data_IF_578263431385
#
_entry.id   IF_578263431385
#
_cell.length_a   1.000
_cell.length_b   1.000
_cell.length_c   1.000
_cell.angle_alpha   90.00
_cell.angle_beta   90.00
_cell.angle_gamma   90.00
#
_symmetry.space_group_name_H-M   'P 1'
#
loop_
_entity.id
_entity.type
_entity.pdbx_description
1 polymer ?
#
# COMPACT_ATOMS: atom_id res chain seq x y z
N UNK A 1 -18.96 23.82 53.33
CA UNK A 1 -17.86 23.75 53.44
C UNK A 1 -17.06 21.99 53.16
N UNK A 2 -17.91 21.01 53.86
CA UNK A 2 -17.62 19.74 53.43
C UNK A 2 -17.81 19.74 52.63
N UNK A 3 -19.05 19.86 51.82
CA UNK A 3 -19.65 19.46 50.21
C UNK A 3 -18.88 19.84 49.15
N UNK A 4 -18.28 21.16 49.41
CA UNK A 4 -17.33 21.69 48.67
C UNK A 4 -15.71 20.98 48.77
N UNK A 5 -15.65 20.91 49.48
CA UNK A 5 -14.15 19.44 49.75
C UNK A 5 -14.31 18.36 48.79
N UNK A 6 -15.33 17.55 48.85
CA UNK A 6 -15.88 16.73 48.13
C UNK A 6 -16.07 16.61 46.65
N UNK A 7 -16.39 17.63 46.20
CA UNK A 7 -16.62 17.78 45.14
C UNK A 7 -15.59 18.32 44.54
N UNK A 8 -14.58 18.94 44.98
CA UNK A 8 -12.73 19.15 44.27
C UNK A 8 -12.41 17.78 44.49
N UNK A 9 -12.27 17.52 45.36
CA UNK A 9 -11.87 15.81 45.33
C UNK A 9 -12.42 15.05 44.43
N UNK A 10 -13.52 14.58 43.96
CA UNK A 10 -14.06 13.73 43.02
C UNK A 10 -13.90 14.52 41.57
N UNK A 11 -13.61 15.61 41.46
CA UNK A 11 -13.17 16.91 40.23
C UNK A 11 -11.76 16.14 40.02
N UNK A 12 -10.74 16.10 40.53
CA UNK A 12 -9.52 16.01 40.61
C UNK A 12 -9.32 14.82 40.72
N UNK A 13 -9.74 13.70 41.20
CA UNK A 13 -10.25 12.09 40.25
C UNK A 13 -10.56 11.88 38.94
N UNK A 14 -11.31 12.44 38.37
CA UNK A 14 -11.97 12.51 37.47
C UNK A 14 -10.84 13.10 35.97
N UNK A 15 -10.23 14.33 36.63
CA UNK A 15 -9.13 14.58 35.62
C UNK A 15 -7.86 13.78 35.22
N UNK A 16 -7.44 12.61 36.71
CA UNK A 16 -6.42 12.05 36.80
C UNK A 16 -6.77 10.57 35.28
N UNK A 17 -7.56 10.41 35.14
CA UNK A 17 -8.15 9.57 34.05
C UNK A 17 -8.25 9.59 32.77
N UNK A 18 -7.40 11.02 32.52
CA UNK A 18 -8.37 11.84 30.91
C UNK A 18 -6.83 11.96 30.65
N UNK A 19 -5.49 10.91 30.66
CA UNK A 19 -4.36 11.14 30.10
C UNK A 19 -3.95 9.69 29.36
N UNK A 20 -5.13 9.56 27.87
CA UNK A 20 -4.50 8.88 26.88
C UNK A 20 -2.81 8.85 26.59
N UNK A 21 -1.67 8.59 27.40
CA UNK A 21 -0.72 8.06 26.85
C UNK A 21 -0.24 6.85 26.45
N UNK A 22 0.78 6.96 25.72
CA UNK A 22 1.18 6.13 24.39
C UNK A 22 1.76 4.60 25.40
N UNK A 23 1.04 3.60 25.38
CA UNK A 23 2.08 2.26 25.93
C UNK A 23 2.61 1.65 24.72
N UNK A 24 3.67 0.98 25.74
CA UNK A 24 4.91 0.43 24.52
C UNK A 24 4.27 -1.00 24.56
N UNK A 25 3.93 -1.63 23.33
CA UNK A 25 3.14 -3.12 23.24
C UNK A 25 4.45 -4.07 23.05
N UNK A 26 5.26 -3.58 22.36
CA UNK A 26 6.27 -4.37 21.91
C UNK A 26 7.25 -3.33 20.99
N UNK A 27 8.17 -4.99 20.31
CA UNK A 27 9.04 -4.71 18.80
C UNK A 27 8.85 -5.82 17.85
N UNK A 28 8.65 -5.06 16.60
CA UNK A 28 9.17 -6.56 15.72
C UNK A 28 10.22 -5.83 14.94
N UNK A 29 11.48 -7.18 14.67
CA UNK A 29 12.59 -6.88 14.33
C UNK A 29 12.57 -6.74 12.57
N UNK A 30 11.32 -6.23 11.73
CA UNK A 30 11.45 -5.74 10.81
C UNK A 30 10.07 -4.11 10.57
N UNK A 31 10.24 -3.76 9.10
CA UNK A 31 9.20 -2.48 8.85
C UNK A 31 7.97 -3.27 8.03
N UNK A 32 7.15 -3.13 8.90
CA UNK A 32 5.46 -3.57 8.57
C UNK A 32 4.98 -2.36 8.07
N UNK A 33 3.76 -2.61 7.30
CA UNK A 33 2.34 -1.47 6.75
C UNK A 33 1.64 -2.17 7.14
N UNK A 34 0.59 -1.22 7.56
CA UNK A 34 -0.82 -1.30 7.69
C UNK A 34 -1.64 -1.10 7.02
N UNK A 35 -2.33 -1.97 6.47
CA UNK A 35 -3.37 -1.61 5.47
C UNK A 35 -4.53 -2.17 5.30
N UNK A 36 -5.79 -1.76 5.34
CA UNK A 36 -7.19 -2.17 5.52
C UNK A 36 -7.58 -2.63 4.59
N UNK A 37 -8.44 -4.04 4.34
CA UNK A 37 -8.72 -4.68 3.83
C UNK A 37 -10.61 -3.66 3.11
N UNK A 38 -11.00 -4.53 2.25
CA UNK A 38 -12.93 -4.44 1.66
C UNK A 38 -13.49 -4.72 2.65
N UNK A 39 -13.32 -5.67 3.65
CA UNK A 39 -14.24 -5.84 4.42
C UNK A 39 -13.93 -4.82 5.96
N UNK A 40 -12.83 -4.05 5.98
CA UNK A 40 -12.72 -3.49 7.06
C UNK A 40 -12.04 -3.47 8.18
N UNK A 41 -11.32 -5.01 8.38
CA UNK A 41 -10.51 -5.29 8.79
C UNK A 41 -8.67 -4.63 8.77
N UNK A 42 -8.18 -4.57 9.42
CA UNK A 42 -6.77 -3.99 9.37
C UNK A 42 -6.04 -5.09 9.68
N UNK A 43 -4.80 -5.52 8.47
CA UNK A 43 -3.79 -6.13 8.46
C UNK A 43 -2.70 -5.58 8.73
N UNK A 44 -1.59 -6.41 8.97
CA UNK A 44 -0.22 -6.02 9.02
C UNK A 44 0.61 -6.18 8.28
N UNK A 45 0.97 -5.88 6.68
CA UNK A 45 2.15 -6.44 6.01
C UNK A 45 3.91 -6.04 5.99
N UNK A 46 4.69 -7.00 5.46
CA UNK A 46 6.10 -7.30 5.79
C UNK A 46 6.08 -7.93 3.86
N UNK A 47 7.26 -7.39 3.53
CA UNK A 47 8.39 -7.68 1.90
C UNK A 47 8.77 -8.45 2.35
N UNK A 48 8.95 -9.96 2.10
CA UNK A 48 10.44 -10.45 1.88
C UNK A 48 11.23 -10.65 1.03
N UNK A 49 12.11 -9.68 0.62
CA UNK A 49 13.00 -9.78 -0.19
C UNK A 49 13.51 -10.93 -0.82
N UNK A 50 13.97 -11.65 -0.12
CA UNK A 50 14.92 -12.89 0.07
C UNK A 50 14.18 -13.81 -1.09
N UNK A 51 12.79 -14.50 -0.42
CA UNK A 51 12.08 -15.18 -0.98
C UNK A 51 11.10 -14.60 -1.88
N UNK A 52 10.77 -13.17 -2.38
CA UNK A 52 10.15 -12.31 -2.69
C UNK A 52 8.81 -12.51 -2.68
N UNK A 53 8.06 -12.80 -1.30
CA UNK A 53 6.80 -12.81 -1.27
C UNK A 53 6.32 -11.59 -0.30
N UNK A 54 5.40 -11.62 0.12
CA UNK A 54 4.71 -10.52 0.78
C UNK A 54 3.80 -11.53 1.86
N UNK A 55 4.10 -10.96 3.20
CA UNK A 55 3.75 -11.40 4.78
C UNK A 55 2.51 -11.17 4.84
N UNK A 56 1.27 -11.20 5.13
CA UNK A 56 0.39 -10.33 5.96
C UNK A 56 -0.14 -11.71 7.12
N UNK A 57 -0.52 -10.28 8.29
CA UNK A 57 -0.14 -10.66 9.57
C UNK A 57 -1.58 -9.93 9.99
N UNK A 58 -2.39 -10.95 11.02
CA UNK A 58 -3.59 -10.34 11.78
C UNK A 58 -3.59 -8.89 12.58
N UNK A 59 -4.13 -8.41 13.06
CA UNK A 59 -3.39 -7.19 14.03
C UNK A 59 -2.67 -8.13 15.50
N UNK A 60 -2.85 -9.26 16.23
CA UNK A 60 -2.36 -9.65 16.89
C UNK A 60 -0.94 -10.19 16.56
N UNK A 61 -0.81 -10.21 15.19
CA UNK A 61 0.48 -10.31 14.76
C UNK A 61 0.82 -11.93 14.01
N UNK A 62 -0.27 -12.31 14.23
CA UNK A 62 -0.10 -13.64 14.09
C UNK A 62 -0.34 -13.83 12.30
N UNK A 63 0.40 -14.64 11.14
CA UNK A 63 0.16 -15.07 10.27
C UNK A 63 -1.30 -15.32 9.65
N UNK A 64 -1.40 -14.37 8.62
CA UNK A 64 -2.46 -14.73 7.90
C UNK A 64 -2.34 -15.22 6.23
N UNK A 65 -1.63 -14.55 5.74
CA UNK A 65 -1.80 -15.19 4.47
C UNK A 65 -0.05 -15.10 3.80
N UNK A 66 0.50 -15.79 2.89
CA UNK A 66 1.71 -15.48 2.24
C UNK A 66 1.56 -14.94 0.85
N UNK A 67 1.54 -14.67 -0.12
CA UNK A 67 1.61 -14.14 -1.44
C UNK A 67 2.61 -13.96 -2.36
N UNK A 68 3.20 -14.60 -3.16
CA UNK A 68 4.26 -14.81 -3.81
C UNK A 68 4.16 -13.27 -4.58
N UNK A 69 5.17 -12.65 -4.65
CA UNK A 69 5.61 -11.21 -5.27
C UNK A 69 6.52 -11.41 -6.54
N UNK A 70 6.11 -11.82 -7.52
CA UNK A 70 7.24 -12.33 -8.54
C UNK A 70 7.48 -10.99 -9.24
N UNK A 71 8.53 -10.34 -9.01
CA UNK A 71 9.49 -9.08 -9.29
C UNK A 71 10.00 -9.37 -11.02
N UNK A 72 9.81 -8.96 -11.86
CA UNK A 72 10.91 -8.97 -13.35
C UNK A 72 12.51 -9.13 -12.74
N UNK A 73 12.73 -8.94 -13.67
CA UNK A 73 14.50 -9.51 -13.35
C UNK A 73 14.93 -7.54 -13.22
N UNK A 74 15.86 -7.12 -12.75
CA UNK A 74 16.26 -5.67 -12.01
C UNK A 74 15.23 -5.32 -11.56
N UNK A 75 13.84 -5.33 -11.42
CA UNK A 75 12.91 -4.77 -10.85
C UNK A 75 13.16 -4.70 -9.02
N UNK A 76 13.12 -3.17 -8.44
CA UNK A 76 12.60 -3.58 -7.03
C UNK A 76 11.36 -2.93 -6.50
N UNK A 77 10.69 -3.64 -5.40
CA UNK A 77 9.47 -3.10 -5.01
C UNK A 77 10.03 -1.87 -4.67
N UNK A 78 8.49 -0.86 -4.84
CA UNK A 78 8.52 0.53 -4.87
C UNK A 78 7.47 0.42 -3.79
N UNK A 79 6.56 0.02 -3.97
CA UNK A 79 5.12 0.02 -2.73
C UNK A 79 4.17 -1.49 -2.91
N UNK A 80 3.91 -1.58 -1.59
CA UNK A 80 2.42 -2.29 -1.75
C UNK A 80 1.07 -1.33 -1.43
N UNK A 81 0.82 -1.08 -2.47
CA UNK A 81 -0.34 -0.32 -2.75
C UNK A 81 -1.82 -0.23 -2.07
N UNK A 82 -2.56 -1.90 -2.53
CA UNK A 82 -3.69 -2.21 -1.92
C UNK A 82 -3.59 -3.46 -2.04
N UNK A 83 -4.57 -3.72 -0.92
CA UNK A 83 -4.58 -5.75 -1.01
C UNK A 83 -6.38 -5.57 -0.72
N UNK A 84 -6.95 -6.51 -1.52
CA UNK A 84 -8.31 -6.71 -0.98
C UNK A 84 -8.42 -8.38 -1.27
N UNK A 85 -9.92 -8.69 -1.36
CA UNK A 85 -10.18 -10.33 -1.90
C UNK A 85 -11.29 -10.14 -2.80
N UNK A 86 -12.51 -8.87 -3.13
CA UNK A 86 -13.11 -9.19 -3.74
C UNK A 86 -13.30 -7.88 -4.78
N UNK A 87 -12.19 -7.04 -4.87
CA UNK A 87 -12.52 -6.10 -5.62
C UNK A 87 -11.90 -6.37 -7.32
N UNK A 88 -10.54 -7.00 -7.34
CA UNK A 88 -10.69 -7.25 -8.50
C UNK A 88 -11.36 -8.25 -9.33
N UNK A 89 -11.75 -8.93 -8.41
CA UNK A 89 -12.51 -10.09 -8.66
C UNK A 89 -13.48 -10.95 -7.92
N UNK A 90 -14.21 -12.12 -8.31
CA UNK A 90 -15.33 -12.45 -7.38
C UNK A 90 -14.96 -13.79 -6.31
N UNK A 91 -14.03 -14.07 -5.81
CA UNK A 91 -14.00 -14.73 -4.80
C UNK A 91 -13.14 -14.48 -3.72
N UNK A 92 -12.42 -15.69 -2.71
CA UNK A 92 -12.36 -14.90 -1.57
C UNK A 92 -10.62 -15.05 -1.39
N UNK A 93 -9.86 -15.04 -2.44
CA UNK A 93 -8.63 -15.29 -2.66
C UNK A 93 -8.31 -13.98 -2.57
N UNK A 94 -6.94 -13.47 -1.60
CA UNK A 94 -6.41 -12.38 -1.89
C UNK A 94 -6.00 -11.46 -3.47
N UNK A 95 -5.64 -10.42 -3.57
CA UNK A 95 -5.99 -10.00 -4.35
C UNK A 95 -4.70 -8.76 -3.93
N UNK A 96 -3.47 -8.37 -4.44
CA UNK A 96 -2.18 -7.48 -4.37
C UNK A 96 -1.91 -6.52 -5.27
N UNK A 97 -2.47 -5.40 -5.17
CA UNK A 97 -1.37 -4.46 -5.75
C UNK A 97 -0.45 -3.85 -5.29
N UNK A 98 0.62 -3.61 -6.30
CA UNK A 98 1.91 -3.22 -5.77
C UNK A 98 2.47 -2.21 -6.91
N UNK A 99 3.52 -1.34 -7.09
CA UNK A 99 4.19 -0.74 -7.80
C UNK A 99 5.57 -1.85 -7.91
N UNK A 100 6.27 -1.35 -8.90
CA UNK A 100 7.78 -1.74 -8.47
C UNK A 100 8.44 -0.49 -9.83
N UNK A 101 9.48 -0.28 -9.56
CA UNK A 101 10.74 0.56 -10.66
C UNK A 101 12.06 -0.11 -10.55
N UNK A 102 12.83 0.21 -12.10
CA UNK A 102 13.98 0.13 -12.39
C UNK A 102 14.18 1.48 -12.61
N UNK A 103 15.83 1.15 -12.51
CA UNK A 103 16.95 2.26 -12.57
C UNK A 103 17.47 1.83 -13.80
N UNK A 104 17.81 2.94 -14.89
CA UNK A 104 18.06 2.74 -16.20
C UNK A 104 19.48 3.91 -16.21
N UNK A 105 20.86 3.39 -16.41
CA UNK A 105 21.50 4.78 -16.67
C UNK A 105 21.75 4.65 -18.25
N UNK A 106 21.39 6.02 -19.06
CA UNK A 106 21.87 6.35 -20.00
C UNK A 106 22.89 7.49 -20.54
N UNK A 107 23.67 6.86 -21.38
CA UNK A 107 25.01 7.99 -21.75
C UNK A 107 23.94 9.11 -22.21
N UNK A 108 24.31 10.53 -21.95
CA UNK A 108 23.84 11.26 -22.37
C UNK A 108 25.20 11.44 -23.70
N UNK A 109 25.31 11.62 -24.78
CA UNK A 109 26.26 11.52 -25.66
C UNK A 109 26.67 12.79 -26.00
N UNK A 110 25.17 13.68 -25.54
CA UNK A 110 25.95 15.22 -25.79
C UNK A 110 26.89 16.07 -24.74
N UNK A 111 26.58 15.22 -23.32
CA UNK A 111 27.19 15.57 -22.22
C UNK A 111 27.41 13.92 -21.21
N UNK A 112 29.00 13.87 -21.55
CA UNK A 112 29.28 12.43 -21.03
C UNK A 112 30.00 12.62 -19.70
N UNK A 113 29.63 13.71 -19.06
CA UNK A 113 30.01 14.49 -17.18
C UNK A 113 28.54 14.20 -16.78
N UNK A 114 27.17 13.79 -17.47
CA UNK A 114 26.17 14.11 -16.90
C UNK A 114 25.70 12.85 -16.70
N UNK A 115 25.96 11.98 -16.46
CA UNK A 115 24.89 10.74 -15.90
C UNK A 115 23.51 10.65 -15.37
N UNK A 116 22.34 10.44 -16.77
CA UNK A 116 21.18 10.69 -16.28
C UNK A 116 20.48 9.71 -15.77
N UNK A 117 19.57 9.33 -14.71
CA UNK A 117 19.22 8.09 -14.13
C UNK A 117 17.73 8.06 -15.08
N UNK A 118 17.32 7.01 -15.47
CA UNK A 118 15.98 6.77 -15.73
C UNK A 118 15.17 6.01 -14.07
N UNK A 119 14.57 6.67 -14.15
CA UNK A 119 13.45 5.89 -13.39
C UNK A 119 11.74 5.28 -13.46
N UNK A 120 11.78 4.14 -14.21
CA UNK A 120 10.80 3.69 -15.10
C UNK A 120 10.19 2.93 -13.89
N UNK A 121 8.43 3.53 -13.61
CA UNK A 121 7.77 2.15 -13.08
C UNK A 121 6.67 1.49 -13.91
N UNK A 122 6.30 0.55 -12.85
CA UNK A 122 4.79 -0.20 -13.15
C UNK A 122 4.36 -0.82 -12.21
N UNK A 123 2.88 -0.49 -12.11
CA UNK A 123 1.51 -0.81 -11.45
C UNK A 123 1.61 -2.50 -12.18
N UNK A 124 1.30 -3.21 -10.67
CA UNK A 124 0.75 -4.47 -11.29
C UNK A 124 -0.24 -4.82 -9.92
N UNK A 125 -1.19 -5.56 -10.62
CA UNK A 125 -2.17 -6.22 -9.91
C UNK A 125 -2.44 -7.77 -10.27
N UNK A 126 -1.96 -8.18 -9.17
CA UNK A 126 -1.75 -9.99 -8.52
C UNK A 126 -3.14 -10.14 -8.11
N UNK A 127 -3.04 -12.08 -8.61
CA UNK A 127 -3.88 -12.56 -7.46
C UNK A 127 -3.26 -13.03 -6.22
N UNK A 128 -3.84 -14.30 -5.55
CA UNK A 128 -2.94 -14.92 -4.59
C UNK A 128 -1.91 -15.71 -4.71
N UNK A 129 -1.95 -16.31 -6.10
CA UNK A 129 -1.23 -17.23 -6.60
C UNK A 129 0.15 -16.39 -7.17
N UNK A 130 0.30 -15.38 -7.10
CA UNK A 130 1.12 -14.50 -7.99
C UNK A 130 0.92 -14.04 -9.42
N UNK A 131 -0.31 -14.64 -9.86
CA UNK A 131 -0.35 -14.32 -11.20
C UNK A 131 -0.84 -12.91 -11.46
N UNK A 132 -0.49 -12.37 -12.51
CA UNK A 132 -0.87 -10.68 -12.60
C UNK A 132 -2.57 -11.19 -13.69
N UNK A 133 -3.00 -10.19 -13.05
CA UNK A 133 -4.39 -9.64 -13.45
C UNK A 133 -4.56 -8.04 -14.50
N UNK A 134 -3.47 -7.73 -14.04
CA UNK A 134 -3.16 -6.18 -14.68
C UNK A 134 -1.48 -5.84 -14.47
N UNK A 135 -0.97 -5.24 -15.38
CA UNK A 135 -0.07 -4.60 -15.41
C UNK A 135 0.33 -3.49 -16.29
N UNK A 136 0.39 -2.16 -15.77
CA UNK A 136 0.61 -1.26 -16.68
C UNK A 136 1.77 -0.26 -16.07
N UNK A 137 2.86 -0.04 -17.37
CA UNK A 137 4.04 0.45 -17.44
C UNK A 137 3.66 2.13 -17.10
N UNK A 138 5.19 2.11 -16.99
CA UNK A 138 4.59 3.99 -16.60
C UNK A 138 3.70 4.45 -15.75
N UNK A 139 3.44 3.85 -14.45
CA UNK A 139 2.22 4.03 -13.52
C UNK A 139 3.05 3.69 -11.83
N UNK A 140 2.60 3.94 -10.97
CA UNK A 140 3.36 3.78 -9.78
C UNK A 140 1.72 4.41 -8.96
N UNK A 141 0.79 5.03 -9.23
CA UNK A 141 -0.32 5.66 -8.50
C UNK A 141 -1.50 5.03 -9.14
N UNK A 142 -2.70 4.95 -8.01
CA UNK A 142 -3.83 4.18 -8.50
C UNK A 142 -5.13 5.02 -7.54
N UNK A 143 -6.18 4.93 -7.91
CA UNK A 143 -7.15 5.34 -7.06
C UNK A 143 -8.52 4.04 -7.58
N UNK A 144 -9.55 3.72 -6.43
CA UNK A 144 -10.30 2.98 -6.66
C UNK A 144 -11.74 4.07 -6.18
N UNK A 145 -12.41 4.41 -7.02
CA UNK A 145 -13.37 5.66 -6.92
C UNK A 145 -14.85 4.71 -6.67
N UNK A 146 -16.12 5.14 -6.08
CA UNK A 146 -17.09 4.74 -6.36
C UNK A 146 -18.06 5.69 -7.44
N UNK A 147 -18.81 5.49 -8.12
CA UNK A 147 -19.03 6.26 -9.47
C UNK A 147 -20.63 5.84 -9.39
N UNK A 148 -21.62 6.21 -8.82
CA UNK A 148 -23.20 5.95 -8.55
C UNK A 148 -23.21 4.83 -8.31
N UNK A 149 -22.86 4.03 -7.74
CA UNK A 149 -23.00 2.39 -7.00
C UNK A 149 -21.92 1.75 -8.52
N UNK A 150 -21.36 2.23 -8.98
CA UNK A 150 -20.02 1.23 -10.07
C UNK A 150 -18.98 1.60 -9.89
N UNK A 151 -17.79 0.92 -8.77
CA UNK A 151 -16.66 0.89 -8.74
C UNK A 151 -15.73 1.39 -10.06
N UNK A 152 -14.79 2.50 -10.01
CA UNK A 152 -13.93 2.29 -10.70
C UNK A 152 -12.42 1.91 -10.19
N UNK A 153 -11.65 1.67 -11.29
CA UNK A 153 -9.86 2.47 -11.01
C UNK A 153 -9.29 2.85 -12.05
N UNK A 154 -8.82 4.08 -11.92
CA UNK A 154 -7.75 4.98 -11.89
C UNK A 154 -6.70 4.62 -11.68
N UNK A 155 -5.93 4.55 -12.79
CA UNK A 155 -4.46 4.47 -12.88
C UNK A 155 -3.78 5.41 -13.37
N UNK A 156 -2.95 6.51 -13.26
CA UNK A 156 -2.48 7.63 -13.35
C UNK A 156 -0.87 7.63 -14.21
N UNK A 157 -0.85 7.38 -15.33
CA UNK A 157 0.37 7.28 -15.85
C UNK A 157 1.66 8.96 -16.32
N UNK A 158 2.65 8.03 -15.60
CA UNK A 158 3.59 9.15 -15.96
C UNK A 158 4.81 8.38 -16.84
N UNK A 159 4.28 9.56 -17.98
CA UNK A 159 5.50 9.17 -19.19
C UNK A 159 6.59 9.58 -18.83
N UNK A 160 7.71 8.21 -19.11
CA UNK A 160 9.26 8.20 -17.76
C UNK A 160 10.49 9.17 -18.85
N UNK A 161 9.89 10.08 -19.51
CA UNK A 161 11.05 10.83 -20.60
C UNK A 161 10.93 12.48 -20.00
N UNK A 162 9.79 12.78 -19.81
CA UNK A 162 9.53 14.30 -18.81
C UNK A 162 8.51 14.65 -18.09
N UNK A 163 8.35 15.49 -17.40
CA UNK A 163 7.40 15.88 -16.29
C UNK A 163 6.78 16.80 -16.68
N UNK A 164 7.06 17.17 -17.80
CA UNK A 164 6.37 17.76 -18.96
C UNK A 164 5.10 17.29 -19.53
N UNK A 165 5.55 15.99 -20.33
CA UNK A 165 4.34 15.61 -21.13
C UNK A 165 3.01 15.02 -20.58
N UNK A 166 1.86 14.93 -21.04
CA UNK A 166 0.53 15.25 -20.81
C UNK A 166 0.56 13.45 -20.00
N UNK A 167 0.05 13.50 -18.47
CA UNK A 167 -0.38 12.54 -18.22
C UNK A 167 -1.64 11.57 -18.34
N UNK A 168 -1.81 10.36 -18.73
CA UNK A 168 -2.94 9.95 -19.19
C UNK A 168 -3.39 9.08 -17.93
N UNK A 169 -4.95 9.19 -17.95
CA UNK A 169 -5.15 8.15 -17.14
C UNK A 169 -5.95 7.26 -17.23
N UNK A 170 -5.65 6.07 -17.02
CA UNK A 170 -6.56 4.88 -17.40
C UNK A 170 -7.92 4.69 -16.25
N UNK A 171 -9.17 4.19 -16.80
CA UNK A 171 -10.35 4.01 -16.46
C UNK A 171 -10.40 2.22 -16.91
N UNK A 172 -10.97 1.62 -15.16
CA UNK A 172 -11.20 0.76 -15.37
C UNK A 172 -12.54 0.59 -14.71
N UNK A 173 -13.78 -0.65 -15.39
CA UNK A 173 -14.20 -1.01 -14.49
C UNK A 173 -14.53 -1.58 -13.76
N UNK A 174 -14.39 -2.13 -12.16
CA UNK A 174 -14.60 -3.45 -11.23
C UNK A 174 -15.43 -4.17 -11.50
N UNK A 175 -15.22 -5.60 -11.42
CA UNK A 175 -16.53 -5.90 -10.70
C UNK A 175 -17.37 -5.87 -10.02
N UNK A 176 -18.84 -6.13 -10.07
CA UNK A 176 -19.69 -5.94 -8.65
C UNK A 176 -19.43 -6.83 -7.79
N UNK A 177 -19.71 -6.35 -6.43
CA UNK A 177 -19.83 -7.44 -5.16
C UNK A 177 -21.00 -8.35 -5.18
#
# INVERSE_FOLDING_TARGET
MKTLFLTLSIMIFLTASLFSQLKYEGKLDAKYKSIKLDDGNLKFVKYNKKEQEVLIFNSDYSLWRTIDLPLPKQHLLDEIKYISQRTFNNDDSVELVYSCLVYSLYDDYEDPENESVKIEFTLNIINESGEIILKVPDSNDMEIIDFNGTKKLLIYKHPSKHFEENGETLIYTLPAD
#
